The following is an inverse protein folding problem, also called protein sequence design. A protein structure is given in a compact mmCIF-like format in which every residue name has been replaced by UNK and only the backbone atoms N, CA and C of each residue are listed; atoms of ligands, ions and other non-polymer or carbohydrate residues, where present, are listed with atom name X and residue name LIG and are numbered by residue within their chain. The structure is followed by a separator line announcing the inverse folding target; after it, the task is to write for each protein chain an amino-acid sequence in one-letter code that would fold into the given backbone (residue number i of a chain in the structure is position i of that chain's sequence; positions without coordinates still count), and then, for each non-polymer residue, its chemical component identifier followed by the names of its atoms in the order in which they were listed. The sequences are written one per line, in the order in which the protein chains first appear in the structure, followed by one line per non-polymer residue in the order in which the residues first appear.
data_IF_996265137937
#
_entry.id   IF_996265137937
#
_cell.length_a   1.000
_cell.length_b   1.000
_cell.length_c   1.000
_cell.angle_alpha   90.00
_cell.angle_beta   90.00
_cell.angle_gamma   90.00
#
_symmetry.space_group_name_H-M   'P 1'
#
loop_
_entity.id
_entity.type
_entity.pdbx_description
1 polymer ?
#
# COMPACT_ATOMS: atom_id res chain seq x y z
N UNK A 1 12.57 35.40 0.83
CA UNK A 1 10.79 34.94 0.38
C UNK A 1 11.01 33.60 0.12
N UNK A 2 9.78 32.93 0.65
CA UNK A 2 10.07 31.41 0.18
C UNK A 2 10.95 30.03 0.37
N UNK A 3 10.64 29.63 1.66
CA UNK A 3 11.50 28.39 2.10
C UNK A 3 10.15 27.37 2.99
N UNK A 4 8.66 27.21 2.31
CA UNK A 4 7.81 27.02 3.16
C UNK A 4 7.08 25.42 2.35
N UNK A 5 8.18 25.02 1.62
CA UNK A 5 7.66 24.07 0.49
C UNK A 5 8.24 22.50 0.70
N UNK A 6 8.74 22.27 2.41
CA UNK A 6 9.48 20.76 2.43
C UNK A 6 8.90 20.23 3.18
N UNK A 7 8.45 20.71 4.34
CA UNK A 7 7.80 20.13 5.08
C UNK A 7 6.41 19.57 5.35
N UNK A 8 5.74 19.93 4.10
CA UNK A 8 4.10 19.42 3.68
C UNK A 8 4.59 18.32 2.90
N UNK A 9 5.73 18.42 2.13
CA UNK A 9 5.95 17.00 1.40
C UNK A 9 5.96 15.85 2.40
N UNK A 10 6.72 16.01 3.38
CA UNK A 10 7.10 14.65 3.97
C UNK A 10 6.29 14.18 4.80
N UNK A 11 5.37 15.11 5.39
CA UNK A 11 3.90 14.40 6.21
C UNK A 11 2.77 13.96 5.28
N UNK A 12 2.67 14.52 3.78
CA UNK A 12 1.96 13.83 2.90
C UNK A 12 2.26 12.09 2.75
N UNK A 13 3.70 12.02 2.10
CA UNK A 13 4.49 10.89 2.02
C UNK A 13 4.39 9.92 2.82
N UNK A 14 4.67 10.51 4.49
CA UNK A 14 4.58 9.54 5.63
C UNK A 14 2.89 8.98 5.08
N UNK A 15 1.96 10.06 5.39
CA UNK A 15 0.64 9.32 5.41
C UNK A 15 0.50 8.45 4.20
N UNK A 16 0.53 8.54 3.04
CA UNK A 16 0.85 7.75 1.74
C UNK A 16 0.84 6.21 2.41
N UNK A 17 2.69 6.53 2.61
CA UNK A 17 2.90 5.24 2.93
C UNK A 17 2.39 3.94 4.00
N UNK A 18 1.28 5.21 5.40
CA UNK A 18 0.91 4.54 6.20
C UNK A 18 -0.25 4.10 5.30
N UNK A 19 -1.02 4.36 4.05
CA UNK A 19 -2.17 4.54 3.96
C UNK A 19 -2.20 3.11 3.12
N UNK A 20 -0.77 2.73 2.46
CA UNK A 20 -0.88 2.12 1.49
C UNK A 20 -0.14 0.79 2.43
N UNK A 21 0.30 0.56 3.02
CA UNK A 21 0.63 -0.61 4.24
C UNK A 21 -0.40 -1.15 4.62
N UNK A 22 -1.77 -0.42 4.88
CA UNK A 22 -3.24 -0.90 5.19
C UNK A 22 -3.52 -1.61 4.47
N UNK A 23 -3.35 -0.79 3.39
CA UNK A 23 -4.17 -1.41 1.64
C UNK A 23 -3.69 -2.85 1.77
N UNK A 24 -2.00 -3.03 1.85
CA UNK A 24 -1.75 -4.38 1.12
C UNK A 24 -2.08 -5.32 2.69
N UNK A 25 -2.22 -5.22 3.74
CA UNK A 25 -2.21 -5.70 4.46
C UNK A 25 -4.31 -6.15 4.69
N UNK A 26 -4.84 -5.36 4.62
CA UNK A 26 -6.28 -5.84 4.11
C UNK A 26 -6.20 -6.60 3.34
N UNK A 27 -5.84 -6.60 2.09
CA UNK A 27 -6.06 -7.11 0.81
C UNK A 27 -5.48 -8.82 1.30
N UNK A 28 -3.96 -8.77 1.58
CA UNK A 28 -3.42 -10.13 2.22
C UNK A 28 -4.68 -10.69 3.26
N UNK A 29 -5.07 -10.36 3.61
CA UNK A 29 -5.96 -10.77 5.41
C UNK A 29 -7.30 -11.13 4.33
N UNK A 30 -8.01 -10.30 3.15
CA UNK A 30 -8.97 -10.80 2.70
C UNK A 30 -8.78 -11.90 2.00
N UNK A 31 -8.08 -11.46 0.93
CA UNK A 31 -7.79 -12.93 -0.29
C UNK A 31 -6.75 -14.31 0.98
N UNK A 32 -6.77 -14.47 2.19
CA UNK A 32 -6.38 -15.53 3.05
C UNK A 32 -7.13 -16.09 3.64
N UNK A 33 -8.20 -15.37 4.14
CA UNK A 33 -9.55 -16.19 4.50
C UNK A 33 -10.63 -16.83 3.02
N UNK A 34 -10.50 -15.97 1.87
CA UNK A 34 -11.21 -16.97 0.86
C UNK A 34 -10.33 -17.61 0.08
N UNK A 35 -9.01 -17.26 -0.28
CA UNK A 35 -8.35 -18.91 -0.78
C UNK A 35 -7.36 -19.68 -0.22
N UNK A 36 -6.93 -19.35 0.99
CA UNK A 36 -6.08 -20.71 1.85
C UNK A 36 -4.83 -20.30 1.10
N UNK A 37 -3.92 -20.38 1.88
CA UNK A 37 -2.53 -19.94 2.43
C UNK A 37 -1.79 -20.03 1.04
N UNK A 38 -2.42 -20.73 0.25
CA UNK A 38 -1.35 -21.34 -1.10
C UNK A 38 -1.49 -20.49 -2.07
N UNK A 39 -2.29 -19.52 -2.26
CA UNK A 39 -2.88 -19.43 -3.38
C UNK A 39 -2.22 -17.37 -3.06
N UNK A 40 -1.87 -16.95 -1.74
CA UNK A 40 -1.79 -15.89 -1.79
C UNK A 40 -0.21 -15.48 -2.10
N UNK A 41 -0.35 -14.47 -3.00
CA UNK A 41 1.71 -13.91 -3.33
C UNK A 41 1.38 -12.40 -3.56
N UNK A 42 2.40 -12.22 -3.82
CA UNK A 42 2.70 -10.06 -3.95
C UNK A 42 1.96 -9.89 -4.68
N UNK A 43 2.14 -10.39 -6.33
CA UNK A 43 1.50 -9.98 -7.17
C UNK A 43 -0.01 -10.07 -7.16
N UNK A 44 -0.66 -11.19 -6.19
CA UNK A 44 -2.02 -11.18 -6.54
C UNK A 44 -2.60 -9.44 -5.26
N UNK A 45 -1.72 -9.91 -4.45
CA UNK A 45 -2.32 -8.62 -3.61
C UNK A 45 -1.84 -6.78 -4.33
N UNK A 46 -0.71 -7.02 -4.71
CA UNK A 46 -1.22 -5.78 -5.87
C UNK A 46 -2.24 -5.76 -6.96
N UNK A 47 -2.21 -6.61 -7.20
CA UNK A 47 -3.59 -7.02 -8.40
C UNK A 47 -5.22 -6.67 -7.20
N UNK A 48 -5.16 -7.14 -6.20
CA UNK A 48 -6.37 -7.02 -5.52
C UNK A 48 -6.44 -5.34 -5.19
N UNK A 49 -5.70 -4.85 -4.80
CA UNK A 49 -5.36 -2.95 -4.26
C UNK A 49 -5.19 -1.67 -5.47
N UNK A 50 -5.74 -2.49 -6.75
CA UNK A 50 -5.58 -1.35 -8.20
C UNK A 50 -3.81 -0.75 -8.26
N UNK A 51 -3.45 -1.18 -7.16
CA UNK A 51 -1.76 -0.53 -7.18
C UNK A 51 -0.99 -1.26 -8.02
N UNK A 52 -0.09 -0.96 -8.68
CA UNK A 52 1.36 -0.88 -9.63
C UNK A 52 2.00 -1.54 -8.67
N UNK A 53 2.70 -2.96 -9.14
CA UNK A 53 3.53 -3.72 -8.22
C UNK A 53 4.94 -3.33 -8.02
N UNK A 54 5.15 -2.19 -9.44
CA UNK A 54 6.56 -1.19 -9.06
C UNK A 54 6.41 -0.02 -8.18
N UNK A 55 5.08 -0.16 -7.01
CA UNK A 55 4.85 0.40 -6.06
C UNK A 55 4.93 -0.01 -4.84
N UNK A 56 5.13 -1.00 -4.81
CA UNK A 56 5.48 -2.23 -3.67
C UNK A 56 6.59 -2.73 -3.59
#
# INVERSE_FOLDING_TARGET
MLGVGSSRQAHTRERERGHLRRAILDAARDLFVTERFEAVSMRRIASAIEYSPTAI
#
